data_IF_526874121308
#
_entry.id   IF_526874121308
#
_cell.length_a   1.000
_cell.length_b   1.000
_cell.length_c   1.000
_cell.angle_alpha   90.00
_cell.angle_beta   90.00
_cell.angle_gamma   90.00
#
_symmetry.space_group_name_H-M   'P 1'
#
loop_
_entity.id
_entity.type
_entity.pdbx_description
1 polymer ?
#
# COMPACT_ATOMS: atom_id res chain seq x y z
N UNK A 1 -5.93 30.94 -21.67
CA UNK A 1 -5.89 29.20 -21.59
C UNK A 1 -4.40 29.34 -22.18
N UNK A 2 -3.75 28.30 -20.95
CA UNK A 2 -2.43 28.02 -21.35
C UNK A 2 -2.78 26.44 -22.25
N UNK A 3 -2.29 26.47 -23.13
CA UNK A 3 -2.88 25.03 -24.45
C UNK A 3 -1.80 23.89 -23.59
N UNK A 4 -3.05 23.05 -23.05
CA UNK A 4 -2.54 21.79 -21.79
C UNK A 4 -1.90 21.18 -22.71
N UNK A 5 -0.91 21.11 -23.04
CA UNK A 5 0.24 20.35 -24.18
C UNK A 5 0.61 18.92 -23.33
N UNK A 6 0.03 18.32 -22.57
CA UNK A 6 0.33 17.54 -21.22
C UNK A 6 0.04 16.01 -22.55
N UNK A 7 -1.52 16.08 -23.16
CA UNK A 7 -1.70 15.33 -24.35
C UNK A 7 -0.54 14.89 -25.64
N UNK A 8 -0.55 16.33 -25.91
CA UNK A 8 0.41 16.51 -27.35
C UNK A 8 1.96 16.05 -27.25
N UNK A 9 2.01 16.10 -26.04
CA UNK A 9 3.61 15.51 -25.53
C UNK A 9 3.29 13.85 -25.39
N UNK A 10 2.81 13.48 -24.89
CA UNK A 10 2.21 11.65 -24.97
C UNK A 10 1.88 11.13 -26.12
N UNK A 11 1.22 11.61 -27.44
CA UNK A 11 1.18 11.45 -28.43
C UNK A 11 1.98 11.44 -29.05
N UNK A 12 2.85 11.70 -28.87
CA UNK A 12 4.16 11.94 -29.46
C UNK A 12 5.49 10.99 -29.54
N UNK A 13 5.27 10.56 -28.30
CA UNK A 13 6.09 9.76 -27.59
C UNK A 13 5.83 8.32 -27.61
N UNK A 14 5.49 7.78 -28.26
CA UNK A 14 5.33 6.11 -29.15
C UNK A 14 6.20 5.30 -28.90
N UNK A 15 7.70 6.21 -29.06
CA UNK A 15 8.71 5.22 -29.00
C UNK A 15 9.50 6.05 -27.76
N UNK A 16 8.70 6.31 -26.45
CA UNK A 16 9.76 6.61 -25.41
C UNK A 16 11.20 5.65 -24.95
N UNK A 17 12.10 6.04 -24.68
CA UNK A 17 13.20 5.75 -24.37
C UNK A 17 13.11 5.80 -22.66
N UNK A 18 13.69 4.81 -21.87
CA UNK A 18 14.10 5.33 -20.78
C UNK A 18 15.52 6.56 -20.36
N UNK A 19 15.20 7.51 -19.56
CA UNK A 19 16.20 8.80 -19.76
C UNK A 19 17.81 7.90 -18.92
N UNK A 20 18.81 8.08 -19.27
CA UNK A 20 19.89 7.84 -18.17
C UNK A 20 19.55 8.68 -16.71
N UNK A 21 19.64 7.89 -16.03
CA UNK A 21 19.39 8.61 -14.65
C UNK A 21 20.58 8.88 -13.93
N UNK A 22 21.07 9.81 -13.62
CA UNK A 22 22.14 10.84 -13.25
C UNK A 22 22.29 11.90 -12.68
N UNK A 23 20.82 12.19 -11.99
CA UNK A 23 20.49 13.05 -11.18
C UNK A 23 19.69 12.45 -9.89
N UNK A 24 19.75 12.99 -8.39
CA UNK A 24 19.11 12.27 -7.69
C UNK A 24 17.85 12.54 -8.00
N UNK A 25 16.66 11.83 -7.83
CA UNK A 25 15.42 11.45 -7.98
C UNK A 25 14.72 11.44 -6.61
N UNK A 26 13.79 13.04 -6.93
CA UNK A 26 12.96 13.22 -6.03
C UNK A 26 12.21 12.04 -5.17
N UNK A 27 12.17 12.23 -4.06
CA UNK A 27 11.14 10.98 -3.13
C UNK A 27 9.64 12.01 -2.68
N UNK A 28 8.72 11.02 -2.70
CA UNK A 28 7.22 11.52 -2.15
C UNK A 28 7.38 12.58 -1.13
N UNK A 29 6.32 12.87 -0.51
CA UNK A 29 6.07 13.40 0.23
C UNK A 29 5.69 13.59 1.68
N UNK A 30 6.22 12.00 1.88
CA UNK A 30 6.03 11.72 3.20
C UNK A 30 7.15 11.80 4.47
N UNK A 31 7.14 12.59 5.28
CA UNK A 31 8.15 13.10 5.83
C UNK A 31 9.05 12.14 6.52
N UNK A 32 10.48 12.19 6.46
CA UNK A 32 11.54 11.18 6.95
C UNK A 32 11.78 9.99 5.78
N UNK A 33 11.15 9.86 5.00
CA UNK A 33 10.63 8.64 3.99
C UNK A 33 12.39 8.65 3.43
N UNK A 34 13.16 7.70 2.82
CA UNK A 34 13.98 7.65 2.24
C UNK A 34 13.79 6.28 1.23
N UNK A 35 14.43 7.09 -0.22
CA UNK A 35 13.91 5.74 -1.00
C UNK A 35 15.61 5.34 -1.34
N UNK A 36 15.65 3.80 -2.19
CA UNK A 36 17.18 2.89 -2.39
C UNK A 36 16.20 2.78 -3.37
N UNK A 37 17.06 3.30 -4.54
CA UNK A 37 16.38 3.08 -5.85
C UNK A 37 17.34 2.28 -6.43
N UNK A 38 17.35 0.96 -6.54
CA UNK A 38 17.95 0.18 -7.33
C UNK A 38 17.79 -0.32 -8.78
N UNK A 39 18.69 -1.34 -9.79
CA UNK A 39 18.64 -1.88 -10.73
C UNK A 39 17.37 -2.25 -11.03
N UNK A 40 16.27 -3.03 -10.09
CA UNK A 40 15.38 -3.80 -10.30
C UNK A 40 14.00 -3.10 -10.42
N UNK A 41 14.09 -1.92 -9.43
CA UNK A 41 12.70 -0.35 -9.45
C UNK A 41 13.19 0.06 -11.14
N UNK A 42 14.55 0.14 -11.77
CA UNK A 42 15.08 0.70 -12.84
C UNK A 42 13.96 -0.15 -13.61
N UNK A 43 14.44 -1.14 -14.02
CA UNK A 43 14.18 -2.12 -15.33
C UNK A 43 12.88 -2.36 -14.64
N UNK A 44 11.88 -2.49 -13.51
CA UNK A 44 10.39 -1.93 -13.34
C UNK A 44 9.89 -1.13 -14.01
N UNK A 45 10.43 0.22 -13.29
CA UNK A 45 9.47 1.37 -14.07
C UNK A 45 9.55 1.50 -15.64
N UNK A 46 11.09 1.07 -16.35
CA UNK A 46 10.93 1.10 -17.52
C UNK A 46 9.88 -0.10 -18.35
N UNK A 47 9.65 -0.67 -17.80
CA UNK A 47 7.91 -1.90 -17.95
C UNK A 47 6.84 -1.33 -17.89
N UNK A 48 6.53 -0.33 -17.20
CA UNK A 48 5.41 0.06 -15.95
C UNK A 48 5.43 1.42 -16.97
N UNK A 49 6.10 2.22 -17.27
CA UNK A 49 6.04 4.07 -17.72
C UNK A 49 5.72 3.67 -19.23
N UNK A 50 6.50 3.20 -20.54
CA UNK A 50 5.31 3.06 -22.00
C UNK A 50 4.07 2.16 -21.47
N UNK A 51 3.53 1.11 -20.86
CA UNK A 51 2.16 0.83 -20.56
C UNK A 51 1.57 1.77 -20.01
N UNK A 52 1.63 2.73 -18.73
CA UNK A 52 1.23 3.80 -18.36
C UNK A 52 0.70 4.86 -19.64
N UNK A 53 2.07 5.28 -20.03
CA UNK A 53 1.36 6.24 -21.37
C UNK A 53 0.42 5.48 -22.25
N UNK A 54 0.28 4.89 -23.03
CA UNK A 54 -0.95 4.36 -23.51
C UNK A 54 -2.13 4.35 -22.69
N UNK A 55 -2.40 4.39 -21.41
CA UNK A 55 -3.71 4.74 -21.11
C UNK A 55 -3.59 6.36 -20.69
N UNK A 56 -2.43 6.68 -20.45
CA UNK A 56 -3.02 8.09 -19.91
C UNK A 56 -3.53 9.12 -21.18
N UNK A 57 -3.03 8.65 -22.75
CA UNK A 57 -4.01 9.25 -24.07
C UNK A 57 -5.07 10.00 -23.49
N UNK A 58 -5.83 8.39 -23.61
CA UNK A 58 -7.16 8.51 -23.24
C UNK A 58 -7.72 8.78 -21.80
N UNK A 59 -7.25 9.12 -21.00
CA UNK A 59 -7.84 9.21 -19.37
C UNK A 59 -6.88 10.75 -19.54
N UNK A 60 -6.44 11.77 -19.96
CA UNK A 60 -6.26 13.03 -20.02
C UNK A 60 -7.32 13.73 -21.00
N UNK A 61 -8.09 12.93 -21.93
CA UNK A 61 -8.82 13.40 -22.71
C UNK A 61 -10.22 13.92 -22.11
N UNK A 62 -10.05 12.61 -20.91
CA UNK A 62 -11.53 12.69 -20.02
C UNK A 62 -11.62 13.62 -18.67
N UNK A 63 -10.76 14.53 -19.07
CA UNK A 63 -10.55 15.22 -17.57
C UNK A 63 -10.17 17.22 -18.48
N UNK A 64 -11.16 17.69 -18.50
CA UNK A 64 -10.89 19.18 -19.01
C UNK A 64 -9.61 19.89 -18.60
N UNK A 65 -9.18 19.64 -17.06
CA UNK A 65 -8.13 19.94 -16.73
C UNK A 65 -6.74 19.43 -17.33
N UNK A 66 -6.67 18.60 -17.95
CA UNK A 66 -5.70 17.48 -18.63
C UNK A 66 -5.20 16.73 -17.31
N UNK A 67 -5.90 16.68 -16.01
CA UNK A 67 -5.51 16.20 -14.70
C UNK A 67 -5.36 14.59 -14.58
N UNK A 68 -4.69 13.91 -14.43
CA UNK A 68 -4.49 12.42 -14.11
C UNK A 68 -4.07 11.74 -12.58
N UNK A 69 -4.83 10.82 -11.82
CA UNK A 69 -4.40 10.48 -10.74
C UNK A 69 -4.20 8.91 -11.44
N UNK A 70 -2.66 8.50 -10.87
CA UNK A 70 -2.23 7.38 -10.58
C UNK A 70 -2.01 6.99 -9.40
N UNK A 71 -2.60 5.74 -9.24
CA UNK A 71 -2.01 5.26 -8.10
C UNK A 71 -0.94 4.03 -8.02
N UNK A 72 0.27 3.74 -7.21
CA UNK A 72 1.14 2.44 -7.39
C UNK A 72 0.88 2.11 -5.58
N UNK A 73 0.55 1.18 -5.71
CA UNK A 73 -0.44 0.20 -4.89
C UNK A 73 0.70 -1.51 -4.93
N UNK A 74 0.03 -1.72 -3.42
CA UNK A 74 1.07 -2.92 -3.37
C UNK A 74 1.41 -3.00 -1.94
N UNK A 75 1.96 -4.18 -1.21
CA UNK A 75 2.57 -4.76 0.15
C UNK A 75 3.67 -3.73 0.54
N UNK A 76 3.73 -3.90 1.78
CA UNK A 76 4.60 -3.23 2.27
C UNK A 76 6.25 -3.32 1.85
N UNK A 77 7.16 -2.60 1.63
CA UNK A 77 8.34 -3.37 0.93
C UNK A 77 8.65 -3.69 -0.35
N UNK A 78 7.56 -3.59 -1.65
CA UNK A 78 7.57 -4.03 -2.78
C UNK A 78 7.84 -2.95 -3.66
N UNK A 79 8.39 -1.79 -3.29
CA UNK A 79 9.06 -0.63 -3.96
C UNK A 79 7.89 0.17 -4.56
N UNK A 80 7.30 0.02 -3.52
CA UNK A 80 5.94 1.72 -4.03
C UNK A 80 6.48 2.86 -4.04
N UNK A 81 7.61 3.50 -2.94
CA UNK A 81 8.06 4.63 -3.38
C UNK A 81 8.99 4.61 -4.45
N UNK A 82 9.87 4.37 -4.14
CA UNK A 82 10.81 4.10 -5.45
C UNK A 82 10.49 3.81 -6.97
N UNK A 83 9.43 3.46 -7.30
CA UNK A 83 8.78 3.12 -8.30
C UNK A 83 7.92 4.46 -8.60
N UNK A 84 6.99 4.88 -7.53
CA UNK A 84 6.14 6.34 -8.10
C UNK A 84 7.40 7.30 -8.07
N UNK A 85 8.45 7.56 -7.61
CA UNK A 85 9.50 8.41 -7.78
C UNK A 85 10.07 8.36 -8.83
N UNK A 86 10.17 7.27 -9.57
CA UNK A 86 11.08 6.75 -10.65
C UNK A 86 9.67 7.60 -11.81
N UNK A 87 8.59 7.15 -11.52
CA UNK A 87 7.59 7.33 -12.64
C UNK A 87 7.72 9.23 -12.81
N UNK A 88 7.55 9.52 -11.44
CA UNK A 88 6.88 10.85 -11.51
C UNK A 88 8.27 11.84 -12.77
N UNK A 89 9.99 11.02 -12.01
CA UNK A 89 11.07 11.61 -12.84
C UNK A 89 11.01 11.50 -14.44
N UNK A 90 10.41 10.39 -14.54
CA UNK A 90 10.19 10.05 -16.11
C UNK A 90 8.86 11.19 -16.80
N UNK A 91 7.96 11.47 -16.28
CA UNK A 91 7.15 12.28 -16.32
C UNK A 91 7.75 13.63 -16.55
N UNK A 92 8.80 14.30 -15.46
CA UNK A 92 9.32 15.20 -15.12
C UNK A 92 10.58 15.55 -16.59
N UNK A 93 10.85 14.29 -17.09
CA UNK A 93 11.65 14.06 -18.30
C UNK A 93 11.24 14.17 -19.37
N UNK A 94 10.20 13.87 -19.93
CA UNK A 94 9.04 14.57 -20.69
C UNK A 94 8.48 15.89 -20.94
N UNK A 95 8.62 16.40 -19.97
CA UNK A 95 7.76 17.86 -19.54
C UNK A 95 6.78 18.05 -19.47
N UNK A 96 6.67 17.00 -18.41
CA UNK A 96 5.12 16.69 -18.21
C UNK A 96 4.68 16.90 -16.26
N UNK A 97 4.98 17.78 -15.84
CA UNK A 97 4.29 18.10 -14.31
C UNK A 97 4.10 16.91 -13.57
N UNK A 98 4.65 16.40 -12.97
CA UNK A 98 4.28 15.27 -11.48
C UNK A 98 4.58 15.67 -10.22
N UNK A 99 3.84 14.86 -9.34
CA UNK A 99 3.34 15.00 -7.69
C UNK A 99 3.59 13.82 -6.80
N UNK A 100 4.31 13.10 -6.61
CA UNK A 100 4.22 11.96 -5.59
C UNK A 100 3.54 12.34 -4.39
N UNK A 101 2.26 11.59 -3.95
CA UNK A 101 2.02 12.00 -2.68
C UNK A 101 1.96 10.59 -1.92
N UNK A 102 1.90 10.32 -0.68
CA UNK A 102 1.93 9.36 0.03
C UNK A 102 0.82 9.25 0.70
N UNK A 103 0.21 7.98 0.79
CA UNK A 103 -1.46 7.96 1.77
C UNK A 103 -0.93 7.81 3.00
N UNK A 104 0.55 7.38 3.39
CA UNK A 104 0.47 7.28 4.73
C UNK A 104 0.82 8.23 5.26
N UNK A 105 0.25 9.39 4.88
CA UNK A 105 0.27 10.99 5.69
C UNK A 105 -0.84 10.78 6.22
N UNK A 106 -2.59 10.03 6.01
CA UNK A 106 -3.63 10.07 6.39
C UNK A 106 -4.22 9.11 7.09
N UNK A 107 -3.41 8.57 8.08
CA UNK A 107 -4.06 7.55 8.81
C UNK A 107 -4.12 8.60 10.27
N UNK A 108 -5.88 8.32 10.92
CA UNK A 108 -6.44 8.79 11.97
C UNK A 108 -5.43 9.66 12.82
N UNK A 109 -4.47 8.47 13.46
CA UNK A 109 -3.61 8.61 14.39
C UNK A 109 -2.29 8.71 14.01
N UNK A 110 -1.26 9.24 14.99
CA UNK A 110 0.13 8.68 14.48
C UNK A 110 0.67 7.46 14.72
N UNK A 111 1.84 7.30 13.71
CA UNK A 111 2.03 5.99 14.05
C UNK A 111 1.78 4.27 15.20
N UNK A 112 2.63 5.11 16.14
CA UNK A 112 2.63 4.83 17.40
C UNK A 112 0.95 4.41 18.30
N UNK A 113 0.43 5.57 18.34
CA UNK A 113 -0.82 5.16 18.02
C UNK A 113 -1.93 4.89 17.57
N UNK A 114 -1.69 4.32 16.50
CA UNK A 114 -2.52 3.69 15.56
C UNK A 114 -2.18 2.20 15.57
N UNK A 115 -0.98 2.06 15.76
CA UNK A 115 -0.60 0.52 15.98
C UNK A 115 -1.00 -0.09 17.28
N UNK A 116 -0.74 0.86 18.47
CA UNK A 116 -1.17 0.28 19.86
C UNK A 116 -2.73 0.11 19.35
N UNK A 117 -3.62 1.10 18.85
CA UNK A 117 -5.14 0.81 18.57
C UNK A 117 -5.55 -0.42 18.18
N UNK A 118 -4.41 -0.52 16.99
CA UNK A 118 -4.75 -2.17 16.42
C UNK A 118 -4.80 -3.28 17.04
N UNK A 119 -3.45 -3.21 17.81
CA UNK A 119 -3.63 -4.24 18.78
C UNK A 119 -4.30 -4.12 20.02
N UNK A 120 -4.67 -3.03 20.70
CA UNK A 120 -5.88 -3.37 21.43
C UNK A 120 -7.25 -3.42 21.01
N UNK A 121 -7.68 -3.45 20.10
CA UNK A 121 -9.30 -3.74 19.08
C UNK A 121 -9.08 -5.13 18.44
N UNK A 122 -7.43 -5.98 18.69
CA UNK A 122 -7.34 -7.21 18.77
C UNK A 122 -7.24 -7.93 19.75
N UNK A 123 -7.03 -7.52 20.78
CA UNK A 123 -6.94 -8.35 21.98
C UNK A 123 -8.36 -8.38 22.63
N UNK A 124 -9.01 -6.58 22.93
CA UNK A 124 -10.59 -6.66 23.13
C UNK A 124 -11.19 -7.56 22.63
N UNK A 125 -11.33 -7.30 21.28
CA UNK A 125 -12.48 -8.62 20.36
C UNK A 125 -11.76 -10.08 20.34
N UNK A 126 -11.01 -10.45 20.44
CA UNK A 126 -10.35 -11.98 20.80
C UNK A 126 -11.03 -12.30 22.32
N UNK A 127 -10.80 -11.27 23.35
CA UNK A 127 -11.41 -11.55 24.98
C UNK A 127 -13.22 -12.11 24.57
N UNK A 128 -13.28 -10.93 24.15
CA UNK A 128 -15.00 -10.87 23.96
C UNK A 128 -15.56 -12.28 23.23
N UNK A 129 -14.73 -12.86 21.99
CA UNK A 129 -15.50 -13.63 21.35
C UNK A 129 -15.57 -14.77 21.95
N UNK A 130 -14.19 -15.41 22.69
CA UNK A 130 -13.89 -16.18 24.29
C UNK A 130 -15.40 -15.95 24.92
N UNK A 131 -15.65 -14.96 25.54
CA UNK A 131 -16.90 -15.02 26.70
C UNK A 131 -17.75 -15.51 25.09
N UNK A 132 -17.76 -14.86 24.41
CA UNK A 132 -19.30 -15.51 23.76
C UNK A 132 -19.22 -17.02 23.39
N UNK A 133 -17.80 -17.31 23.19
CA UNK A 133 -18.24 -19.00 22.59
C UNK A 133 -18.01 -19.65 23.81
N UNK A 134 -18.04 -18.88 25.25
CA UNK A 134 -17.96 -19.95 26.55
C UNK A 134 -17.00 -20.48 26.46
N UNK A 135 -15.36 -20.47 26.51
CA UNK A 135 -14.54 -20.48 26.16
C UNK A 135 -13.87 -19.54 26.99
N UNK A 136 -13.83 -18.57 27.99
CA UNK A 136 -13.18 -17.96 28.62
C UNK A 136 -13.33 -17.99 30.10
N UNK A 137 -12.05 -18.75 30.91
CA UNK A 137 -12.02 -18.64 32.10
C UNK A 137 -10.87 -17.80 32.60
N UNK A 138 -10.87 -17.72 33.93
CA UNK A 138 -9.70 -16.98 34.35
C UNK A 138 -8.25 -17.91 34.43
N UNK A 139 -8.08 -18.85 34.31
CA UNK A 139 -6.91 -20.04 33.81
C UNK A 139 -6.42 -19.87 32.43
N UNK A 140 -7.68 -19.82 30.97
CA UNK A 140 -6.84 -19.32 30.10
C UNK A 140 -6.26 -18.06 29.85
N UNK A 141 -7.26 -17.38 30.90
CA UNK A 141 -6.94 -16.18 30.28
C UNK A 141 -5.12 -15.75 31.05
N UNK A 142 -4.90 -16.30 31.95
CA UNK A 142 -3.63 -16.37 32.18
C UNK A 142 -2.68 -16.77 31.56
N UNK A 143 -2.80 -18.19 30.61
CA UNK A 143 -2.16 -18.30 29.51
C UNK A 143 -2.32 -16.97 28.57
N UNK A 144 -3.06 -16.50 28.05
CA UNK A 144 -3.25 -15.51 27.06
C UNK A 144 -2.21 -14.77 27.40
N UNK A 145 -2.40 -13.50 28.64
CA UNK A 145 -1.58 -13.13 29.31
C UNK A 145 -0.01 -12.96 29.09
N UNK A 146 0.60 -14.01 29.46
CA UNK A 146 1.75 -14.62 29.23
C UNK A 146 2.11 -14.83 27.63
N UNK A 147 1.14 -15.42 26.65
CA UNK A 147 1.73 -14.40 25.68
C UNK A 147 1.35 -13.59 24.91
N UNK A 148 0.83 -12.69 25.07
CA UNK A 148 0.37 -11.24 25.12
C UNK A 148 1.99 -10.34 25.74
N UNK A 149 2.34 -10.67 26.76
CA UNK A 149 4.26 -10.41 27.59
C UNK A 149 4.73 -10.53 26.63
N UNK A 150 5.00 -11.63 25.63
CA UNK A 150 5.43 -11.99 24.90
C UNK A 150 5.73 -11.89 23.75
N UNK A 151 4.28 -11.05 22.80
CA UNK A 151 4.26 -10.44 21.95
C UNK A 151 3.67 -12.00 21.03
N UNK A 152 3.23 -13.01 21.14
CA UNK A 152 3.26 -14.18 20.63
C UNK A 152 1.07 -14.43 20.77
N UNK A 153 0.75 -13.64 20.83
CA UNK A 153 -0.51 -13.99 20.97
C UNK A 153 -1.20 -13.85 19.58
N UNK A 154 -0.93 -13.42 18.74
CA UNK A 154 -1.48 -14.12 17.80
C UNK A 154 -1.19 -14.86 16.69
N UNK A 155 -0.24 -15.76 17.36
CA UNK A 155 0.80 -16.84 16.00
C UNK A 155 -0.40 -18.16 16.49
N UNK A 156 -0.84 -18.61 15.27
CA UNK A 156 -1.60 -19.78 15.17
C UNK A 156 -1.33 -20.91 15.57
N UNK A 157 0.16 -21.22 16.00
CA UNK A 157 0.72 -22.50 16.52
C UNK A 157 -0.23 -23.08 17.79
N UNK A 158 0.01 -21.45 18.45
CA UNK A 158 -1.27 -22.31 19.77
C UNK A 158 -1.88 -22.68 19.90
N UNK A 159 -2.65 -22.95 18.55
CA UNK A 159 -4.21 -23.61 18.35
C UNK A 159 -3.71 -24.78 18.61
N UNK A 160 -2.70 -25.65 18.29
CA UNK A 160 -2.45 -27.21 18.58
C UNK A 160 -2.08 -27.40 19.72
N UNK A 161 -1.63 -26.44 20.68
CA UNK A 161 -1.61 -26.87 22.13
C UNK A 161 -2.90 -26.21 23.02
N UNK A 162 -3.50 -25.28 22.41
CA UNK A 162 -4.67 -25.22 23.22
C UNK A 162 -5.60 -24.91 22.35
N UNK A 163 -6.71 -25.96 21.93
CA UNK A 163 -7.53 -25.64 20.98
C UNK A 163 -8.94 -24.61 21.33
N UNK A 164 -8.83 -23.99 22.35
CA UNK A 164 -9.68 -23.15 22.59
C UNK A 164 -9.16 -22.12 22.36
N UNK A 165 -8.40 -21.51 22.10
CA UNK A 165 -7.17 -20.26 21.42
C UNK A 165 -7.75 -20.35 20.12
N UNK A 166 -8.40 -20.78 19.41
CA UNK A 166 -8.79 -20.59 18.14
C UNK A 166 -10.07 -19.87 18.29
N UNK A 167 -10.75 -19.38 19.45
CA UNK A 167 -12.06 -18.41 19.30
C UNK A 167 -11.15 -17.23 20.11
N UNK A 168 -10.02 -16.91 20.39
CA UNK A 168 -9.11 -15.93 20.60
C UNK A 168 -8.66 -15.45 19.06
N UNK A 169 -8.61 -15.81 18.62
CA UNK A 169 -7.44 -15.78 17.47
C UNK A 169 -8.81 -15.41 16.39
N UNK A 170 -9.75 -15.57 16.28
CA UNK A 170 -11.02 -15.44 15.48
C UNK A 170 -11.66 -14.37 15.81
N UNK A 171 -11.59 -13.84 17.13
CA UNK A 171 -12.40 -13.04 17.46
C UNK A 171 -11.37 -11.50 17.06
N UNK A 172 -10.13 -11.83 17.43
CA UNK A 172 -8.87 -11.06 16.90
C UNK A 172 -8.77 -10.21 16.45
N UNK A 173 -8.89 -11.47 14.73
CA UNK A 173 -8.99 -11.37 13.88
C UNK A 173 -9.73 -10.55 13.00
N UNK A 174 -11.23 -10.53 13.52
CA UNK A 174 -12.55 -10.31 13.25
C UNK A 174 -12.74 -8.78 13.60
N UNK A 175 -12.23 -8.35 14.35
CA UNK A 175 -12.15 -7.53 15.09
C UNK A 175 -11.33 -6.26 14.41
N UNK A 176 -9.85 -6.99 14.38
CA UNK A 176 -9.03 -6.02 13.76
C UNK A 176 -9.32 -5.68 12.00
N UNK A 177 -9.93 -6.51 11.67
CA UNK A 177 -10.60 -6.39 9.64
C UNK A 177 -11.86 -5.50 10.14
N UNK A 178 -12.49 -5.49 11.27
CA UNK A 178 -13.10 -4.17 11.32
C UNK A 178 -12.61 -2.61 11.62
N UNK A 179 -11.20 -2.67 11.47
CA UNK A 179 -10.73 -1.24 11.52
C UNK A 179 -9.76 -1.33 10.71
N UNK A 180 -8.86 -2.39 10.88
CA UNK A 180 -7.48 -1.69 9.64
C UNK A 180 -7.98 -1.95 8.22
N UNK A 181 -7.30 -0.79 7.44
CA UNK A 181 -7.80 -0.40 6.00
C UNK A 181 -8.98 0.16 6.27
N UNK A 182 -9.48 0.20 7.10
CA UNK A 182 -11.47 0.92 6.78
C UNK A 182 -11.21 2.60 7.59
N UNK A 183 -12.44 3.48 7.03
CA UNK A 183 -12.63 4.76 7.37
C UNK A 183 -12.29 4.44 8.89
N UNK A 184 -12.52 4.17 9.94
CA UNK A 184 -12.44 4.20 11.45
C UNK A 184 -10.68 4.62 11.26
N UNK A 185 -9.75 3.41 10.66
CA UNK A 185 -8.36 3.67 10.79
C UNK A 185 -8.07 5.03 10.28
N UNK A 186 -8.33 5.16 8.75
CA UNK A 186 -7.74 5.78 7.87
C UNK A 186 -9.13 6.96 7.47
N UNK A 187 -8.39 8.21 6.75
CA UNK A 187 -8.97 9.49 6.39
C UNK A 187 -9.01 9.26 4.93
N UNK A 188 -9.89 8.58 4.88
CA UNK A 188 -9.85 8.54 2.75
C UNK A 188 -10.71 9.51 2.65
N UNK A 189 -11.18 10.54 3.35
CA UNK A 189 -12.30 11.50 2.95
C UNK A 189 -11.47 12.46 2.55
N UNK A 190 -10.24 12.90 3.10
CA UNK A 190 -9.26 13.54 3.16
C UNK A 190 -8.22 13.30 1.70
N UNK A 191 -7.68 12.10 1.50
CA UNK A 191 -7.43 11.68 0.07
C UNK A 191 -8.44 12.17 -1.07
N UNK A 192 -9.50 11.78 -1.06
CA UNK A 192 -10.42 12.17 -2.08
C UNK A 192 -10.79 13.23 -2.72
N UNK A 193 -10.37 14.10 -1.12
CA UNK A 193 -10.87 15.68 -1.74
C UNK A 193 -10.22 16.27 -2.23
N UNK A 194 -8.68 15.69 -1.88
CA UNK A 194 -6.98 16.15 -2.59
C UNK A 194 -7.40 15.90 -4.33
N UNK A 195 -7.67 14.77 -4.46
CA UNK A 195 -7.99 13.75 -5.49
C UNK A 195 -9.07 14.57 -6.67
N UNK A 196 -10.16 15.39 -5.90
CA UNK A 196 -11.10 15.94 -6.55
C UNK A 196 -11.02 17.55 -6.88
N UNK A 197 -10.22 17.70 -5.68
CA UNK A 197 -9.35 19.28 -5.86
C UNK A 197 -8.20 19.60 -7.06
N UNK A 198 -6.92 18.58 -7.22
CA UNK A 198 -6.31 18.44 -8.77
C UNK A 198 -7.50 18.04 -9.31
N UNK A 199 -8.16 17.12 -9.52
CA UNK A 199 -9.02 17.01 -10.90
C UNK A 199 -9.84 17.97 -11.00
N UNK A 200 -9.97 18.63 -10.43
CA UNK A 200 -10.88 20.33 -10.72
C UNK A 200 -9.89 21.60 -11.18
N UNK A 201 -8.82 21.38 -10.85
CA UNK A 201 -7.68 21.96 -11.83
C UNK A 201 -7.27 23.46 -10.56
N UNK A 202 -7.81 22.74 -9.44
CA UNK A 202 -7.27 23.77 -8.10
C UNK A 202 -5.12 24.28 -8.30
N UNK A 203 -4.97 25.04 -8.43
CA UNK A 203 -3.32 25.86 -8.48
C UNK A 203 -3.24 25.49 -7.06
N UNK A 204 -3.61 25.42 -6.11
CA UNK A 204 -3.41 25.09 -4.88
C UNK A 204 -3.74 24.65 -4.06
N UNK A 205 -3.24 23.38 -3.65
CA UNK A 205 -3.91 22.32 -2.31
C UNK A 205 -2.80 22.03 -1.02
N UNK A 206 -3.42 22.04 0.08
CA UNK A 206 -2.75 21.99 1.33
C UNK A 206 -3.12 20.36 1.58
N UNK A 207 -1.58 19.96 1.64
CA UNK A 207 -1.93 18.45 1.87
C UNK A 207 -1.39 18.80 3.50
N UNK A 208 -1.34 17.48 3.88
CA UNK A 208 -1.12 16.96 5.12
C UNK A 208 -0.18 16.31 5.45
N UNK A 209 1.03 16.50 6.02
CA UNK A 209 2.41 16.19 6.68
C UNK A 209 2.23 15.27 8.38
N UNK A 210 2.45 14.17 8.22
CA UNK A 210 2.68 13.48 9.43
C UNK A 210 3.46 12.52 9.29
N UNK A 211 4.82 12.95 10.29
CA UNK A 211 5.71 12.17 10.93
C UNK A 211 5.66 11.41 11.95
N UNK A 212 7.09 10.69 12.77
CA UNK A 212 6.42 9.97 13.47
C UNK A 212 6.05 10.26 14.79
N UNK A 213 6.53 11.15 15.18
CA UNK A 213 6.28 11.98 16.76
C UNK A 213 5.37 12.89 16.78
N UNK A 214 4.80 13.26 17.39
CA UNK A 214 3.38 14.23 18.23
C UNK A 214 3.52 15.39 17.95
N UNK A 215 4.55 16.04 17.70
CA UNK A 215 5.07 17.31 17.48
C UNK A 215 5.27 17.26 15.84
N UNK A 216 5.09 16.12 14.99
CA UNK A 216 5.59 16.09 13.30
C UNK A 216 3.87 15.71 12.75
N UNK A 217 2.80 17.24 12.71
CA UNK A 217 2.34 16.96 12.02
C UNK A 217 1.89 18.67 11.96
N UNK A 218 1.37 19.20 10.23
CA UNK A 218 1.75 19.97 9.46
C UNK A 218 0.78 20.38 8.11
N UNK A 219 0.28 21.17 8.05
CA UNK A 219 -0.25 21.40 6.51
C UNK A 219 0.66 21.83 5.79
N UNK A 220 1.09 21.82 4.48
CA UNK A 220 1.81 21.92 3.56
C UNK A 220 0.85 22.57 2.45
N UNK A 221 1.15 24.20 2.08
CA UNK A 221 0.10 24.46 0.79
C UNK A 221 1.48 23.68 -0.47
N UNK A 222 0.83 23.08 -1.42
CA UNK A 222 1.62 22.64 -2.35
C UNK A 222 1.22 23.66 -3.76
N UNK A 223 2.15 24.04 -4.73
CA UNK A 223 1.50 24.34 -5.86
C UNK A 223 1.17 23.56 -7.22
N UNK A 224 0.29 23.45 -7.48
CA UNK A 224 -0.07 22.15 -8.83
C UNK A 224 -0.08 22.83 -9.81
N UNK A 225 0.15 24.17 -9.93
CA UNK A 225 -0.30 25.34 -11.26
C UNK A 225 0.51 24.43 -12.89
N UNK A 226 1.83 23.61 -12.50
CA UNK A 226 2.28 23.28 -13.59
C UNK A 226 2.18 21.66 -13.15
N UNK A 227 1.51 20.49 -12.67
CA UNK A 227 1.29 19.36 -12.45
C UNK A 227 0.19 18.66 -12.96
N UNK A 228 0.40 17.83 -13.91
CA UNK A 228 -0.42 17.12 -14.74
C UNK A 228 -0.93 16.08 -14.27
N UNK A 229 -0.09 15.32 -13.69
CA UNK A 229 -0.03 13.88 -13.11
C UNK A 229 0.43 13.73 -11.61
N UNK A 230 -0.77 13.05 -10.66
CA UNK A 230 -1.05 12.97 -9.02
C UNK A 230 -0.44 11.35 -9.10
N UNK A 231 0.95 10.85 -9.09
CA UNK A 231 1.02 10.00 -8.72
C UNK A 231 0.81 9.40 -7.05
N UNK A 232 -0.42 8.58 -6.64
CA UNK A 232 -0.24 8.18 -5.27
C UNK A 232 0.19 6.89 -4.78
N UNK A 233 1.35 6.72 -3.92
CA UNK A 233 2.18 5.64 -3.48
C UNK A 233 1.39 5.28 -2.26
N UNK A 234 0.51 4.16 -2.14
CA UNK A 234 0.08 3.70 -1.31
C UNK A 234 -0.57 2.07 -1.09
N UNK A 235 -0.62 1.66 -0.11
CA UNK A 235 -0.72 -0.04 0.23
C UNK A 235 -2.24 0.14 0.19
N UNK A 236 -3.42 1.17 -0.30
CA UNK A 236 -4.58 1.34 0.14
C UNK A 236 -4.99 1.99 -1.13
N UNK A 237 -4.20 2.40 -1.74
CA UNK A 237 -4.78 2.80 -3.54
C UNK A 237 -5.59 2.42 -3.95
N UNK A 238 -5.95 1.10 -3.81
CA UNK A 238 -7.27 0.31 -4.87
C UNK A 238 -8.00 0.13 -4.03
N UNK A 239 -8.47 1.00 -2.43
CA UNK A 239 -9.51 0.43 -1.34
C UNK A 239 -10.66 1.19 -2.02
N UNK A 240 -11.69 0.53 -1.75
CA UNK A 240 -13.32 1.12 -2.05
C UNK A 240 -13.87 1.94 -1.64
N UNK A 241 -12.81 2.53 -0.47
CA UNK A 241 -13.51 4.23 0.22
C UNK A 241 -12.61 5.12 -0.64
N UNK A 242 -11.92 4.60 -1.59
CA UNK A 242 -10.80 5.81 -1.99
C UNK A 242 -11.37 6.03 -3.38
N UNK A 243 -11.91 7.33 -4.09
CA UNK A 243 -12.03 7.47 -5.44
C UNK A 243 -11.45 8.44 -5.97
N UNK A 244 -11.30 8.64 -7.39
CA UNK A 244 -10.85 9.36 -8.24
C UNK A 244 -9.84 8.51 -9.36
N UNK A 245 -8.79 7.90 -8.70
CA UNK A 245 -7.65 7.13 -9.28
C UNK A 245 -8.50 6.73 -10.94
N UNK A 246 -7.81 7.53 -11.86
CA UNK A 246 -7.69 6.96 -13.36
C UNK A 246 -6.73 5.83 -13.86
N UNK A 247 -5.39 5.58 -12.92
CA UNK A 247 -4.82 4.32 -13.35
C UNK A 247 -4.47 3.65 -12.25
N UNK A 248 -5.07 2.52 -12.03
CA UNK A 248 -4.00 1.86 -10.68
C UNK A 248 -3.33 0.93 -11.09
N UNK A 249 -2.15 0.96 -10.84
CA UNK A 249 -0.90 0.39 -10.41
C UNK A 249 -0.46 -0.87 -9.34
N UNK A 250 -0.79 -1.85 -9.65
CA UNK A 250 -0.52 -2.90 -8.27
C UNK A 250 0.61 -3.37 -8.88
N UNK A 251 1.78 -3.40 -7.81
CA UNK A 251 3.13 -4.13 -7.47
C UNK A 251 3.04 -5.15 -6.57
N UNK A 252 2.66 -5.83 -7.64
CA UNK A 252 2.68 -7.63 -6.95
C UNK A 252 3.50 -7.86 -6.25
N UNK A 253 3.61 -9.13 -4.97
CA UNK A 253 4.50 -10.04 -4.21
C UNK A 253 3.74 -11.42 -3.87
N UNK A 254 4.22 -12.48 -4.19
CA UNK A 254 3.67 -13.42 -3.25
C UNK A 254 3.82 -13.46 -2.34
N UNK A 255 2.84 -14.71 -1.30
CA UNK A 255 3.07 -14.42 0.46
C UNK A 255 4.48 -15.09 0.24
N UNK A 256 5.21 -16.21 -0.42
CA UNK A 256 6.76 -16.61 -0.19
C UNK A 256 7.88 -15.46 -0.47
N UNK A 257 7.46 -14.49 -1.67
CA UNK A 257 8.40 -13.66 -1.88
C UNK A 257 8.19 -12.40 -0.98
N UNK A 258 7.33 -12.07 -0.15
CA UNK A 258 6.89 -11.38 1.35
C UNK A 258 7.58 -12.10 2.23
N UNK A 259 7.10 -13.13 2.65
CA UNK A 259 7.85 -14.25 3.70
C UNK A 259 9.94 -13.44 3.46
N UNK A 260 10.14 -14.33 2.40
CA UNK A 260 11.50 -14.33 2.33
C UNK A 260 12.15 -12.66 2.24
N UNK A 261 11.17 -11.48 1.49
CA UNK A 261 11.61 -10.10 2.01
C UNK A 261 11.97 -9.80 3.90
N UNK A 262 10.87 -10.28 4.39
CA UNK A 262 10.51 -10.08 5.56
C UNK A 262 11.76 -11.07 6.65
N UNK A 263 12.58 -11.87 6.12
CA UNK A 263 12.92 -12.65 6.82
C UNK A 263 14.67 -12.02 6.99
N UNK A 264 14.69 -11.53 5.20
CA UNK A 264 15.93 -10.67 4.87
C UNK A 264 16.00 -9.41 5.90
N UNK A 265 14.88 -8.67 6.27
CA UNK A 265 14.80 -7.59 7.29
C UNK A 265 15.08 -8.25 8.59
N UNK A 266 14.45 -9.18 9.27
CA UNK A 266 14.58 -9.67 10.35
C UNK A 266 15.92 -9.81 11.15
N UNK A 267 16.78 -10.66 9.48
CA UNK A 267 18.54 -10.65 10.17
C UNK A 267 18.92 -9.48 10.27
N UNK A 268 18.73 -8.17 9.79
CA UNK A 268 18.64 -6.54 10.00
C UNK A 268 18.78 -6.11 11.01
N UNK A 269 18.01 -6.87 11.84
CA UNK A 269 18.12 -6.67 13.76
C UNK A 269 16.43 -5.81 13.86
N UNK A 270 14.94 -6.13 13.50
CA UNK A 270 14.09 -5.63 13.79
C UNK A 270 13.36 -7.02 13.56
N UNK A 271 13.14 -7.98 14.40
CA UNK A 271 12.27 -9.20 14.92
C UNK A 271 10.43 -8.37 14.94
N UNK A 272 10.02 -8.52 13.96
CA UNK A 272 7.96 -8.81 13.65
C UNK A 272 7.51 -9.68 14.60
N UNK A 273 6.65 -8.72 15.70
CA UNK A 273 5.80 -9.69 16.24
C UNK A 273 4.58 -10.87 15.74
N UNK A 274 4.57 -11.42 16.47
CA UNK A 274 3.05 -12.39 15.58
C UNK A 274 2.14 -11.57 15.11
N UNK A 275 2.06 -10.42 16.05
CA UNK A 275 0.21 -9.50 15.87
C UNK A 275 0.84 -9.00 14.52
N UNK A 276 2.27 -8.30 14.36
CA UNK A 276 2.55 -7.66 12.97
C UNK A 276 2.72 -8.78 11.94
N UNK A 277 2.68 -9.64 11.89
CA UNK A 277 2.50 -10.57 11.00
C UNK A 277 1.02 -10.40 10.60
N UNK A 278 0.41 -10.84 11.27
CA UNK A 278 -1.16 -10.66 11.19
C UNK A 278 -1.68 -9.94 10.19
N UNK A 279 -1.28 -8.61 11.02
CA UNK A 279 -1.56 -7.44 10.27
C UNK A 279 -1.29 -7.55 8.69
N UNK A 280 0.23 -7.98 8.68
CA UNK A 280 0.84 -7.90 7.29
C UNK A 280 -0.29 -9.08 6.42
N UNK A 281 -0.65 -10.18 6.85
CA UNK A 281 -1.63 -10.54 6.16
C UNK A 281 -3.18 -10.51 6.06
N UNK A 282 -3.23 -9.32 6.79
CA UNK A 282 -4.45 -8.89 6.47
C UNK A 282 -4.44 -7.92 5.05
N UNK A 283 -3.66 -6.99 5.63
CA UNK A 283 -3.38 -5.94 4.23
C UNK A 283 -2.55 -6.44 2.98
N UNK A 284 -2.30 -7.64 3.08
CA UNK A 284 -2.60 -8.40 1.80
C UNK A 284 -3.45 -9.33 1.18
N UNK A 285 -4.56 -9.71 2.09
CA UNK A 285 -5.82 -9.97 1.79
C UNK A 285 -6.66 -9.32 1.37
N UNK A 286 -6.24 -8.02 1.68
CA UNK A 286 -7.10 -6.46 1.30
C UNK A 286 -6.71 -6.62 -0.21
N UNK A 287 -5.11 -6.26 -0.53
CA UNK A 287 -4.73 -6.37 -2.00
C UNK A 287 -4.88 -7.42 -3.00
N UNK A 288 -5.38 -8.07 -2.68
CA UNK A 288 -5.95 -9.22 -3.41
C UNK A 288 -7.03 -9.55 -3.39
N UNK A 289 -8.33 -9.04 -2.42
CA UNK A 289 -9.56 -8.86 -2.79
C UNK A 289 -9.75 -7.30 -3.89
N UNK A 290 -9.07 -6.68 -3.79
CA UNK A 290 -8.72 -5.20 -4.73
C UNK A 290 -7.90 -5.58 -6.36
N UNK A 291 -7.36 -6.52 -6.48
CA UNK A 291 -6.59 -6.37 -7.30
C UNK A 291 -7.12 -6.72 -8.91
N UNK A 292 -8.36 -7.20 -8.70
CA UNK A 292 -9.61 -6.96 -9.88
C UNK A 292 -9.37 -5.58 -10.71
N UNK A 293 -9.14 -4.43 -9.89
CA UNK A 293 -9.09 -2.85 -9.90
C UNK A 293 -8.18 -2.47 -10.99
N UNK A 294 -6.60 -2.93 -10.62
CA UNK A 294 -5.59 -2.58 -11.01
C UNK A 294 -5.63 -2.95 -12.99
N UNK A 295 -5.26 -1.84 -13.49
CA UNK A 295 -5.03 -1.62 -15.17
C UNK A 295 -3.46 -1.68 -15.29
N UNK A 296 -2.83 -2.03 -14.46
CA UNK A 296 -1.09 -2.88 -14.60
C UNK A 296 -1.30 -3.44 -13.07
N UNK A 297 -0.52 -4.69 -13.61
CA UNK A 297 -0.72 -5.57 -12.87
C UNK A 297 1.36 -5.96 -13.18
N UNK A 298 2.26 -5.47 -11.88
CA UNK A 298 3.60 -5.92 -12.08
C UNK A 298 3.73 -6.87 -11.14
N UNK A 299 4.58 -8.06 -11.78
CA UNK A 299 5.01 -9.15 -10.53
C UNK A 299 6.56 -8.81 -9.82
N UNK A 300 6.89 -8.78 -8.91
CA UNK A 300 8.36 -9.15 -8.30
C UNK A 300 9.47 -8.91 -8.91
N UNK A 301 9.40 -9.58 -10.39
CA UNK A 301 10.33 -9.68 -11.57
C UNK A 301 10.16 -8.35 -12.27
N UNK A 302 9.14 -7.47 -12.33
CA UNK A 302 8.80 -7.09 -13.51
C UNK A 302 8.17 -7.51 -14.30
N UNK A 303 7.74 -8.54 -14.31
CA UNK A 303 6.49 -8.76 -15.64
C UNK A 303 5.19 -7.83 -15.68
N UNK A 304 4.42 -7.63 -16.74
CA UNK A 304 3.23 -6.95 -16.84
C UNK A 304 2.18 -8.29 -17.57
N UNK A 305 1.43 -8.17 -16.08
CA UNK A 305 1.13 -9.73 -16.06
C UNK A 305 -0.53 -8.81 -16.49
N UNK A 306 -2.18 -9.93 -16.84
CA UNK A 306 -2.91 -9.69 -16.74
C UNK A 306 -3.88 -10.54 -15.82
N UNK A 307 -5.09 -9.95 -15.03
CA UNK A 307 -5.92 -10.13 -14.02
C UNK A 307 -5.73 -11.73 -13.94
N UNK A 308 -5.94 -12.63 -14.76
CA UNK A 308 -5.90 -14.02 -15.17
C UNK A 308 -5.26 -14.20 -14.76
N UNK A 309 -3.81 -14.10 -15.02
CA UNK A 309 -2.47 -14.51 -15.06
C UNK A 309 -2.11 -14.17 -13.70
N UNK A 310 -2.29 -12.82 -12.87
CA UNK A 310 -1.92 -13.01 -11.76
C UNK A 310 -3.14 -13.93 -10.71
N UNK A 311 -4.25 -14.27 -10.68
CA UNK A 311 -5.20 -15.45 -9.93
C UNK A 311 -4.61 -16.47 -9.81
N UNK A 312 -4.03 -17.06 -11.33
CA UNK A 312 -2.94 -18.19 -11.39
C UNK A 312 -1.94 -18.44 -10.38
N UNK A 313 -0.95 -17.51 -10.40
CA UNK A 313 0.06 -16.84 -9.78
C UNK A 313 0.06 -17.05 -8.41
N UNK A 314 -1.17 -16.29 -7.70
CA UNK A 314 -1.22 -16.21 -6.83
C UNK A 314 -2.25 -17.55 -5.91
N UNK A 315 -2.97 -18.31 -6.58
CA UNK A 315 -3.60 -19.84 -6.39
C UNK A 315 -2.40 -20.83 -6.15
N UNK A 316 -1.45 -20.77 -7.28
CA UNK A 316 -0.37 -21.68 -7.35
C UNK A 316 0.31 -21.39 -6.25
N UNK A 317 1.12 -20.29 -5.59
CA UNK A 317 1.23 -19.91 -4.58
C UNK A 317 0.69 -20.50 -3.22
N UNK A 318 -0.37 -20.01 -3.50
CA UNK A 318 -1.82 -20.74 -2.02
C UNK A 318 -1.28 -22.32 -1.86
N UNK A 319 -1.18 -23.05 -3.24
CA UNK A 319 -0.99 -24.69 -3.12
C UNK A 319 0.12 -24.50 -2.52
N UNK A 320 1.20 -24.48 -2.62
CA UNK A 320 2.57 -24.70 -2.83
C UNK A 320 2.61 -24.29 -0.84
N UNK A 321 1.85 -23.51 -0.10
CA UNK A 321 1.70 -22.69 0.98
C UNK A 321 1.38 -24.24 2.12
N UNK A 322 0.24 -24.74 1.20
CA UNK A 322 -0.27 -25.77 1.76
C UNK A 322 0.09 -27.07 2.04
N UNK A 323 0.85 -27.35 0.97
CA UNK A 323 2.06 -28.68 0.46
C UNK A 323 2.85 -28.71 1.71
N UNK A 324 3.94 -27.32 2.11
CA UNK A 324 4.69 -27.32 2.76
C UNK A 324 4.22 -27.39 4.44
N UNK A 325 2.74 -27.24 4.61
CA UNK A 325 2.66 -27.15 5.68
C UNK A 325 2.08 -28.62 6.49
N UNK A 326 1.53 -29.32 4.94
CA UNK A 326 1.20 -30.55 5.64
C UNK A 326 2.45 -31.88 5.71
N UNK A 327 3.18 -30.97 5.12
CA UNK A 327 4.85 -32.00 4.93
C UNK A 327 5.54 -31.49 6.51
N UNK A 328 5.24 -30.61 7.49
CA UNK A 328 5.80 -30.67 8.59
C UNK A 328 5.03 -31.01 9.75
#
# INVERSE_FOLDING_TARGET
MKENNCYQIIEKEINWQPPLISEEIKQGDMPGDKISIGRDHIEKANRIFPELLKQLSKMAEKNPQGRVVITVCGGSGVGKSEIASLLSYYFMKMGIGSYTLSGDNYPRRFPVYNDAERLHIFRESALQEMINDGVYTEERFHIIQELQKKGEDADDKYVIRYPWFNSYLAGGVKGLKGYLGTPHEINFDALTNIVSAFKKGENEIWLKRMGREESELWFEKVDFSEVNILIIEWTHGNSDYYKGVDIPVLLNSTPQETLAHRRARNRDGKTDSSFTMKVLELEQNMLREQASKAKIIVTKQGELIDYKSYQALMGAAEEQIRVDETNK
#
